data_IF_593801952025
#
_entry.id   IF_593801952025
#
_cell.length_a   1.000
_cell.length_b   1.000
_cell.length_c   1.000
_cell.angle_alpha   90.00
_cell.angle_beta   90.00
_cell.angle_gamma   90.00
#
_symmetry.space_group_name_H-M   'P 1'
#
loop_
_entity.id
_entity.type
_entity.pdbx_description
1 polymer ?
#
# COMPACT_ATOMS: atom_id res chain seq x y z
N UNK A 1 -10.30 -2.34 4.33
CA UNK A 1 -8.62 -2.18 3.65
C UNK A 1 -8.01 -1.95 4.88
N UNK A 2 -7.07 -3.25 4.38
CA UNK A 2 -5.63 -2.90 5.33
C UNK A 2 -4.56 -2.12 4.66
N UNK A 3 -3.95 -1.26 5.56
CA UNK A 3 -2.69 -0.44 5.13
C UNK A 3 -1.95 -1.29 4.06
N UNK A 4 -1.48 -2.49 4.80
CA UNK A 4 -0.38 -3.26 3.51
C UNK A 4 -1.34 -3.96 2.33
N UNK A 5 -2.62 -3.83 2.58
CA UNK A 5 -3.16 -3.91 1.10
C UNK A 5 -3.11 -2.64 -0.05
N UNK A 6 -2.87 -1.51 1.11
CA UNK A 6 -2.86 -0.14 -0.09
C UNK A 6 -1.42 0.01 -0.90
N UNK A 7 -0.38 -0.64 0.26
CA UNK A 7 0.53 -0.98 0.09
C UNK A 7 1.08 -1.69 -1.55
N UNK A 8 0.81 -2.77 -1.14
CA UNK A 8 0.45 -3.87 -2.28
C UNK A 8 -0.20 -3.06 -3.51
N UNK A 9 -1.06 -2.45 -3.71
CA UNK A 9 -1.46 -1.68 -4.89
C UNK A 9 -0.73 -0.71 -5.34
N UNK A 10 -0.18 -0.05 -4.44
CA UNK A 10 1.09 1.09 -4.77
C UNK A 10 2.14 0.53 -5.54
N UNK A 11 2.75 -1.09 -4.99
CA UNK A 11 3.94 -1.64 -5.77
C UNK A 11 3.29 -2.19 -7.05
N UNK A 12 2.45 -2.97 -6.89
CA UNK A 12 1.80 -3.18 -7.95
C UNK A 12 2.03 -2.18 -9.27
N UNK A 13 1.39 -1.20 -9.12
CA UNK A 13 1.01 0.26 -9.95
C UNK A 13 2.52 0.81 -10.26
N UNK A 14 3.34 1.16 -9.25
CA UNK A 14 4.80 1.10 -10.01
C UNK A 14 5.77 0.52 -10.50
N UNK A 15 5.09 -0.58 -10.63
CA UNK A 15 6.30 -2.07 -11.47
C UNK A 15 5.47 -2.27 -12.44
N UNK A 16 3.66 -1.80 -13.09
CA UNK A 16 3.40 -2.72 -14.10
C UNK A 16 3.24 -3.83 -13.60
N UNK A 17 3.52 -4.64 -12.82
CA UNK A 17 3.56 -6.12 -12.58
C UNK A 17 3.52 -6.76 -11.61
N UNK A 18 2.73 -7.48 -11.31
CA UNK A 18 2.39 -8.28 -10.20
C UNK A 18 3.20 -9.13 -9.73
N UNK A 19 4.67 -9.37 -10.56
CA UNK A 19 5.59 -10.74 -10.62
C UNK A 19 6.05 -9.89 -9.83
N UNK A 20 6.84 -8.25 -10.38
CA UNK A 20 7.76 -7.72 -9.98
C UNK A 20 7.36 -7.26 -8.31
N UNK A 21 6.14 -6.67 -8.32
CA UNK A 21 5.63 -6.64 -6.84
C UNK A 21 5.97 -7.47 -5.66
N UNK A 22 5.72 -8.24 -6.11
CA UNK A 22 5.90 -9.88 -5.40
C UNK A 22 7.70 -9.43 -4.90
N UNK A 23 8.15 -9.82 -6.07
CA UNK A 23 9.66 -9.64 -5.41
C UNK A 23 10.18 -8.45 -4.65
N UNK A 24 9.57 -7.54 -4.60
CA UNK A 24 10.28 -6.41 -4.22
C UNK A 24 9.40 -6.48 -2.39
N UNK A 25 8.18 -7.27 -3.03
CA UNK A 25 7.74 -6.76 -0.84
C UNK A 25 7.84 -8.75 -0.51
N UNK A 26 8.55 -9.47 -1.19
CA UNK A 26 8.81 -10.85 -0.65
C UNK A 26 7.66 -11.56 -0.18
N UNK A 27 6.50 -11.20 -1.09
CA UNK A 27 5.42 -11.77 -0.77
C UNK A 27 4.60 -12.89 -2.58
N UNK A 28 4.12 -13.97 -2.13
CA UNK A 28 3.97 -14.28 -3.27
C UNK A 28 2.99 -13.81 -4.20
N UNK A 29 3.19 -13.96 -5.63
CA UNK A 29 2.13 -13.53 -6.33
C UNK A 29 0.70 -13.64 -6.30
N UNK A 30 0.39 -14.65 -5.88
CA UNK A 30 -1.44 -14.98 -5.34
C UNK A 30 -1.75 -14.06 -4.27
N UNK A 31 -1.00 -14.14 -3.71
CA UNK A 31 -1.18 -13.43 -2.11
C UNK A 31 -1.57 -11.93 -2.50
N UNK A 32 -0.47 -11.15 -3.67
CA UNK A 32 -0.92 -10.16 -4.12
C UNK A 32 -1.85 -9.55 -4.68
N UNK A 33 -1.85 -10.53 -5.59
CA UNK A 33 -3.45 -10.36 -6.47
C UNK A 33 -4.73 -10.66 -5.66
N UNK A 34 -4.91 -11.58 -4.73
CA UNK A 34 -5.94 -11.88 -3.95
C UNK A 34 -6.40 -10.63 -3.09
N UNK A 35 -4.85 -9.87 -2.51
CA UNK A 35 -5.49 -8.56 -1.73
C UNK A 35 -5.65 -7.15 -2.64
N UNK A 36 -5.21 -7.22 -3.58
CA UNK A 36 -5.57 -6.52 -4.46
C UNK A 36 -7.39 -6.88 -5.35
N UNK A 37 -7.26 -8.08 -5.53
CA UNK A 37 -8.94 -8.23 -5.73
C UNK A 37 -10.14 -8.22 -4.67
N UNK A 38 -9.11 -8.20 -3.33
CA UNK A 38 -10.44 -7.74 -2.22
C UNK A 38 -10.67 -6.39 -2.55
N UNK A 39 -9.58 -5.49 -2.22
CA UNK A 39 -9.32 -4.32 -2.21
C UNK A 39 -11.27 -3.48 -3.78
N UNK A 40 -10.68 -4.31 -4.68
CA UNK A 40 -11.71 -3.76 -5.88
C UNK A 40 -12.88 -4.33 -5.66
N UNK A 41 -13.19 -5.66 -5.11
CA UNK A 41 -14.39 -6.12 -4.28
C UNK A 41 -15.01 -4.86 -3.17
N UNK A 42 -14.33 -4.36 -2.52
CA UNK A 42 -14.80 -4.14 -1.21
C UNK A 42 -15.22 -2.27 -2.01
N UNK A 43 -14.10 -1.72 -2.80
CA UNK A 43 -14.15 -0.19 -3.63
C UNK A 43 -15.54 -0.76 -4.55
N UNK A 44 -16.05 -2.28 -4.98
CA UNK A 44 -17.06 -2.06 -6.08
C UNK A 44 -16.04 -1.06 -7.10
N UNK A 45 -14.97 -1.19 -7.69
CA UNK A 45 -14.40 -0.63 -8.35
C UNK A 45 -13.03 -2.03 -8.93
N UNK A 46 -13.05 -1.78 -10.38
CA UNK A 46 -11.39 -2.46 -11.11
C UNK A 46 -11.00 -1.06 -10.74
N UNK A 47 -9.37 -1.25 -10.37
CA UNK A 47 -8.17 -0.80 -10.25
C UNK A 47 -7.24 -0.77 -11.33
N UNK A 48 -7.11 -2.57 -11.60
CA UNK A 48 -6.16 -3.25 -12.88
C UNK A 48 -6.43 -3.95 -13.76
N UNK A 49 -5.76 -3.46 -15.23
CA UNK A 49 -6.29 -4.07 -16.33
C UNK A 49 -5.42 -5.19 -16.95
N UNK A 50 -5.67 -6.41 -17.01
CA UNK A 50 -4.09 -6.74 -17.32
C UNK A 50 -4.33 -7.58 -18.89
N UNK A 51 -3.13 -6.91 -19.67
CA UNK A 51 -2.95 -7.66 -20.85
C UNK A 51 -1.51 -8.20 -21.28
N UNK A 52 -1.27 -8.67 -22.38
CA UNK A 52 -0.23 -9.19 -22.99
C UNK A 52 1.36 -8.19 -22.47
N UNK A 53 1.10 -6.41 -22.31
CA UNK A 53 2.08 -6.14 -22.12
C UNK A 53 2.39 -5.75 -20.35
N UNK A 54 1.25 -6.55 -19.56
CA UNK A 54 1.19 -6.24 -18.31
C UNK A 54 0.12 -5.79 -17.75
N UNK A 55 0.46 -5.19 -16.72
CA UNK A 55 -0.47 -4.64 -15.51
C UNK A 55 -0.44 -3.13 -15.66
N UNK A 56 -1.77 -2.47 -15.66
CA UNK A 56 -1.92 -0.91 -16.04
C UNK A 56 -3.40 -0.77 -15.50
N UNK A 57 -3.24 0.37 -15.11
CA UNK A 57 -4.32 1.54 -14.02
C UNK A 57 -5.55 1.51 -15.12
N UNK A 58 -6.94 1.24 -14.39
CA UNK A 58 -7.68 1.39 -14.94
C UNK A 58 -8.14 3.66 -14.99
N UNK A 59 -9.11 3.95 -15.28
CA UNK A 59 -9.16 5.15 -15.11
C UNK A 59 -9.58 5.49 -13.70
N UNK A 60 -10.31 4.77 -13.16
CA UNK A 60 -11.24 4.89 -11.91
C UNK A 60 -10.20 4.30 -10.61
N UNK A 61 -8.87 3.54 -11.44
CA UNK A 61 -7.78 3.11 -10.37
C UNK A 61 -6.42 4.01 -10.44
N UNK A 62 -6.37 4.98 -11.72
CA UNK A 62 -5.88 5.84 -11.48
C UNK A 62 -6.20 7.15 -9.90
N UNK A 63 -7.51 7.35 -10.64
CA UNK A 63 -8.37 8.18 -9.19
C UNK A 63 -8.51 7.38 -7.97
N UNK A 64 -8.24 6.74 -7.63
CA UNK A 64 -8.04 5.78 -6.36
C UNK A 64 -6.66 5.45 -5.88
N UNK A 65 -5.91 5.28 -6.82
CA UNK A 65 -4.62 4.91 -6.51
C UNK A 65 -3.61 6.59 -6.09
N UNK A 66 -4.27 7.55 -6.46
CA UNK A 66 -4.01 9.32 -5.75
C UNK A 66 -4.28 9.50 -4.62
N UNK A 67 -5.21 8.97 -4.18
CA UNK A 67 -5.95 8.59 -2.73
C UNK A 67 -5.56 8.02 -1.84
N UNK A 68 -5.08 6.75 -2.31
CA UNK A 68 -4.73 5.67 -1.37
C UNK A 68 -3.01 5.96 -0.91
N UNK A 69 -2.61 6.82 -2.14
CA UNK A 69 -0.99 7.06 -1.84
C UNK A 69 -1.18 8.29 -1.09
N UNK A 70 -1.95 9.70 -0.72
CA UNK A 70 -2.38 10.20 0.18
C UNK A 70 -2.42 9.63 1.76
N UNK A 71 -3.48 8.38 2.00
CA UNK A 71 -3.47 7.83 2.83
C UNK A 71 -2.29 6.99 2.84
N UNK A 72 -1.64 6.51 2.78
CA UNK A 72 -0.33 5.82 2.77
C UNK A 72 0.56 6.75 3.28
N UNK A 73 0.96 7.81 2.88
CA UNK A 73 1.76 8.44 2.93
C UNK A 73 1.61 9.35 4.44
N UNK A 74 0.28 9.69 5.11
CA UNK A 74 -0.13 9.92 6.17
C UNK A 74 0.11 8.72 7.32
N UNK A 75 -0.34 7.74 6.91
CA UNK A 75 -0.01 6.57 7.83
C UNK A 75 1.42 6.49 8.39
N UNK A 76 2.13 6.83 7.25
CA UNK A 76 4.01 6.20 7.34
C UNK A 76 4.12 7.35 8.55
N UNK A 77 3.80 8.91 8.27
CA UNK A 77 4.16 10.04 8.91
C UNK A 77 3.45 9.60 10.56
N UNK A 78 2.63 9.14 10.53
CA UNK A 78 2.52 8.64 12.35
C UNK A 78 2.98 7.66 12.98
N UNK A 79 3.59 7.03 12.01
CA UNK A 79 4.89 5.47 12.35
C UNK A 79 5.28 6.40 12.69
N UNK A 80 6.09 7.25 12.04
CA UNK A 80 7.50 7.79 12.21
C UNK A 80 7.73 8.82 13.39
N UNK A 81 6.69 9.47 13.42
CA UNK A 81 6.27 10.34 14.66
C UNK A 81 5.93 9.72 15.83
N UNK A 82 5.43 8.42 16.21
CA UNK A 82 5.24 7.59 16.90
C UNK A 82 6.85 7.00 17.35
N UNK A 83 7.58 6.44 16.68
CA UNK A 83 8.81 5.98 16.59
C UNK A 83 9.57 7.09 17.19
N UNK A 84 9.30 8.21 17.04
CA UNK A 84 10.46 9.24 17.63
C UNK A 84 9.97 9.70 18.85
N UNK A 85 8.87 9.10 19.14
CA UNK A 85 8.45 10.14 20.58
C UNK A 85 8.77 9.01 21.43
N UNK A 86 8.45 7.32 21.07
CA UNK A 86 9.04 6.35 21.87
C UNK A 86 10.05 6.64 22.61
N UNK A 87 11.23 6.85 21.22
CA UNK A 87 12.97 7.05 21.69
C UNK A 87 13.00 8.11 22.70
N UNK A 88 12.26 9.17 22.88
CA UNK A 88 12.20 10.24 23.66
C UNK A 88 11.97 9.54 24.92
N UNK A 89 10.55 9.11 25.18
CA UNK A 89 10.13 8.52 26.48
C UNK A 89 10.83 7.78 26.86
N UNK A 90 11.86 7.22 26.27
CA UNK A 90 12.47 6.18 26.55
C UNK A 90 14.00 6.96 27.41
N UNK A 91 14.39 7.50 26.75
CA UNK A 91 15.56 8.64 27.61
C UNK A 91 15.22 9.13 28.56
N UNK A 92 14.07 10.12 28.42
CA UNK A 92 13.03 10.83 29.55
C UNK A 92 12.99 10.45 30.61
N UNK A 93 12.72 9.13 30.63
CA UNK A 93 11.95 8.30 31.50
C UNK A 93 10.36 8.34 31.46
N UNK A 94 9.90 8.94 30.96
CA UNK A 94 8.79 9.89 31.31
C UNK A 94 8.27 10.45 31.17
N UNK A 95 8.25 10.98 31.13
CA UNK A 95 7.32 10.84 30.47
C UNK A 95 7.44 11.54 30.25
N UNK A 96 7.20 11.48 30.75
CA UNK A 96 6.48 11.55 30.72
C UNK A 96 6.52 11.67 30.71
N UNK A 97 6.74 11.96 30.87
CA UNK A 97 5.86 11.92 30.91
C UNK A 97 6.49 11.08 31.20
#
# INVERSE_FOLDING_TARGET
METDYIRDILEVAKYNSFNKASEVMNISTPAIRKRVTSVENELNQQIFIRNRKGVFLTKEGQSILEKLNKIYEEVEKVKISNSQINKRDIKVGLLPS
#
